data_IF_328988228032
#
_entry.id   IF_328988228032
#
_cell.length_a   1.000
_cell.length_b   1.000
_cell.length_c   1.000
_cell.angle_alpha   90.00
_cell.angle_beta   90.00
_cell.angle_gamma   90.00
#
_symmetry.space_group_name_H-M   'P 1'
#
loop_
_entity.id
_entity.type
_entity.pdbx_description
1 polymer ?
#
# COMPACT_ATOMS: atom_id res chain seq x y z
N UNK A 1 9.72 8.41 3.68
CA UNK A 1 10.69 8.49 3.76
C UNK A 1 11.52 9.06 5.42
N UNK A 2 11.00 9.60 6.44
CA UNK A 2 11.97 9.94 7.58
C UNK A 2 11.87 8.54 8.02
N UNK A 3 10.84 7.95 8.13
CA UNK A 3 11.66 5.97 8.67
C UNK A 3 12.43 5.76 7.91
N UNK A 4 12.87 5.66 6.74
CA UNK A 4 14.45 4.75 6.04
C UNK A 4 15.26 5.86 6.18
N UNK A 5 15.15 7.15 6.00
CA UNK A 5 16.83 8.26 6.82
C UNK A 5 16.55 7.68 8.40
N UNK A 6 15.76 7.73 8.76
CA UNK A 6 16.12 7.55 10.28
C UNK A 6 16.26 5.86 11.04
N UNK A 7 16.20 5.04 10.09
CA UNK A 7 16.59 3.83 10.36
C UNK A 7 18.10 3.32 9.66
N UNK A 8 18.40 4.01 8.28
CA UNK A 8 19.52 3.72 7.48
C UNK A 8 20.17 4.52 7.44
N UNK A 9 19.80 6.15 7.69
CA UNK A 9 21.15 7.32 7.31
C UNK A 9 21.16 7.41 5.50
N UNK A 10 19.83 6.96 4.51
CA UNK A 10 20.01 7.12 3.36
C UNK A 10 19.69 8.63 3.03
N UNK A 11 19.82 8.93 1.70
CA UNK A 11 19.27 10.38 1.27
C UNK A 11 17.76 10.31 0.64
N UNK A 12 17.46 11.06 0.89
CA UNK A 12 15.78 11.15 0.83
C UNK A 12 15.61 10.70 -1.29
N UNK A 13 16.44 11.36 -2.11
CA UNK A 13 16.42 11.35 -3.45
C UNK A 13 16.88 9.78 -3.85
N UNK A 14 17.80 9.57 -3.22
CA UNK A 14 18.21 7.90 -3.33
C UNK A 14 16.82 7.05 -2.67
N UNK A 15 16.74 7.21 -2.16
CA UNK A 15 15.21 6.57 -1.18
C UNK A 15 14.10 6.52 -2.40
N UNK A 16 13.76 7.66 -3.06
CA UNK A 16 12.99 8.15 -4.17
C UNK A 16 12.93 7.27 -4.97
N UNK A 17 14.14 7.63 -5.67
CA UNK A 17 14.70 6.92 -7.33
C UNK A 17 14.53 5.08 -6.94
N UNK A 18 14.57 4.50 -5.77
CA UNK A 18 14.57 2.85 -4.92
C UNK A 18 13.14 2.36 -5.21
N UNK A 19 12.15 3.54 -4.23
CA UNK A 19 10.86 2.97 -4.91
C UNK A 19 10.35 3.15 -6.01
N UNK A 20 11.04 4.25 -6.92
CA UNK A 20 10.49 4.54 -8.42
C UNK A 20 10.62 3.41 -9.13
N UNK A 21 11.53 2.54 -9.05
CA UNK A 21 12.58 1.58 -9.75
C UNK A 21 11.56 0.40 -9.40
N UNK A 22 11.41 -0.03 -8.19
CA UNK A 22 11.51 -1.00 -7.76
C UNK A 22 9.33 -1.39 -7.12
N UNK A 23 9.08 -0.50 -6.87
CA UNK A 23 7.61 -0.70 -6.26
C UNK A 23 6.85 -0.05 -6.75
N UNK A 24 5.62 -0.93 -7.70
CA UNK A 24 4.60 -0.17 -8.30
C UNK A 24 3.56 0.46 -7.69
N UNK A 25 3.50 1.72 -7.85
CA UNK A 25 2.16 2.11 -6.85
C UNK A 25 1.05 2.29 -7.68
N UNK A 26 -0.32 1.78 -7.31
CA UNK A 26 -1.35 1.91 -8.22
C UNK A 26 -2.62 2.83 -6.93
N UNK A 27 -2.75 4.01 -7.65
CA UNK A 27 -3.98 4.68 -7.20
C UNK A 27 -5.15 4.22 -7.39
N UNK A 28 -5.85 2.89 -7.02
CA UNK A 28 -6.85 2.52 -7.44
C UNK A 28 -8.13 3.82 -6.78
N UNK A 29 -8.39 4.41 -6.09
CA UNK A 29 -9.02 5.82 -5.91
C UNK A 29 -8.82 6.72 -6.09
N UNK A 30 -7.35 6.94 -7.28
CA UNK A 30 -6.95 8.51 -7.15
C UNK A 30 -6.10 8.85 -5.84
N UNK A 31 -5.20 9.71 -6.18
CA UNK A 31 -4.19 10.59 -5.02
C UNK A 31 -4.57 11.84 -4.77
N UNK A 32 -4.27 12.64 -3.98
CA UNK A 32 -4.91 13.75 -3.64
C UNK A 32 -3.95 14.91 -4.28
N UNK A 33 -2.30 14.29 -4.51
CA UNK A 33 -1.24 15.14 -5.28
C UNK A 33 -0.26 14.47 -5.42
N UNK A 34 0.34 14.79 -6.32
CA UNK A 34 1.89 14.35 -6.72
C UNK A 34 2.58 14.30 -5.00
N UNK A 35 3.44 13.86 -4.08
CA UNK A 35 4.73 14.04 -3.26
C UNK A 35 6.03 14.70 -4.43
N UNK A 36 6.71 15.22 -3.26
CA UNK A 36 7.63 16.36 -4.58
C UNK A 36 8.86 15.30 -4.82
N UNK A 37 8.96 13.98 -4.61
CA UNK A 37 9.59 13.22 -5.29
C UNK A 37 8.98 12.70 -6.44
N UNK A 38 7.69 12.90 -7.08
CA UNK A 38 7.09 12.45 -7.92
C UNK A 38 7.40 13.73 -8.94
N UNK A 39 6.86 14.72 -8.74
CA UNK A 39 6.34 15.85 -9.25
C UNK A 39 7.51 17.09 -8.77
N UNK A 40 7.43 17.78 -9.46
CA UNK A 40 8.53 19.18 -9.17
C UNK A 40 7.50 20.20 -8.32
N UNK A 41 6.17 19.69 -8.77
CA UNK A 41 4.87 20.63 -8.29
C UNK A 41 4.40 19.60 -7.25
N UNK A 42 4.82 18.38 -6.98
CA UNK A 42 4.18 17.84 -5.95
C UNK A 42 4.11 18.32 -4.19
N UNK A 43 2.96 17.97 -3.50
CA UNK A 43 2.78 18.51 -2.20
C UNK A 43 3.75 17.56 -1.24
N UNK A 44 4.63 18.36 -0.18
CA UNK A 44 5.03 17.68 1.04
C UNK A 44 4.05 17.66 2.15
N UNK A 45 4.32 16.34 2.52
CA UNK A 45 3.04 16.38 4.24
C UNK A 45 3.13 16.95 5.08
N UNK A 46 1.74 17.84 5.33
CA UNK A 46 1.73 18.85 5.72
C UNK A 46 1.63 20.39 5.38
N UNK A 47 2.60 20.64 4.36
CA UNK A 47 1.75 21.58 3.53
C UNK A 47 0.44 22.10 3.21
N UNK A 48 0.26 23.13 3.90
CA UNK A 48 -1.49 23.93 3.78
C UNK A 48 -1.04 24.69 2.51
N UNK A 49 -2.20 24.42 1.32
CA UNK A 49 -2.61 25.02 0.43
C UNK A 49 -2.78 26.90 0.52
N UNK A 50 -2.06 27.55 -0.13
CA UNK A 50 -1.82 29.31 0.27
C UNK A 50 -2.61 30.15 -0.74
N UNK A 51 -3.00 29.52 -2.00
CA UNK A 51 -3.91 29.84 -2.80
C UNK A 51 -4.93 28.52 -3.60
N UNK A 52 -6.04 29.35 -3.91
CA UNK A 52 -7.29 28.63 -3.94
C UNK A 52 -6.95 27.78 -5.45
N UNK A 53 -5.68 27.99 -6.45
CA UNK A 53 -5.48 27.33 -7.74
C UNK A 53 -4.56 26.20 -7.26
N UNK A 54 -3.95 26.14 -6.18
CA UNK A 54 -3.07 24.86 -5.58
C UNK A 54 -4.09 23.90 -4.63
N UNK A 55 -5.32 24.66 -4.18
CA UNK A 55 -6.29 24.04 -3.81
C UNK A 55 -7.13 23.17 -4.49
N UNK A 56 -7.48 23.87 -5.43
CA UNK A 56 -8.04 23.45 -7.06
C UNK A 56 -7.40 22.62 -7.67
N UNK A 57 -6.28 22.28 -7.81
CA UNK A 57 -5.57 21.30 -8.49
C UNK A 57 -5.03 20.17 -7.47
N UNK A 58 -4.62 20.33 -5.84
CA UNK A 58 -5.05 19.48 -5.10
C UNK A 58 -6.16 18.45 -5.38
N UNK A 59 -7.55 18.92 -5.72
CA UNK A 59 -8.99 18.31 -5.68
C UNK A 59 -9.48 17.42 -6.68
N UNK A 60 -8.31 17.97 -8.19
CA UNK A 60 -8.51 17.35 -9.16
C UNK A 60 -8.29 16.12 -9.34
N UNK A 61 -7.22 15.67 -7.77
CA UNK A 61 -6.57 14.09 -8.29
C UNK A 61 -7.50 13.25 -6.93
N UNK A 62 -8.36 13.67 -6.14
CA UNK A 62 -9.30 12.91 -5.20
C UNK A 62 -10.22 12.51 -6.40
N UNK A 63 -10.50 11.22 -6.02
CA UNK A 63 -11.47 10.57 -7.26
C UNK A 63 -12.75 10.16 -5.98
N UNK A 64 -13.79 10.37 -6.09
CA UNK A 64 -14.78 9.77 -5.01
C UNK A 64 -15.74 8.64 -5.99
N UNK A 65 -16.00 7.95 -5.02
CA UNK A 65 -16.27 6.39 -5.13
C UNK A 65 -17.62 6.67 -6.38
N UNK A 66 -18.41 7.32 -6.50
CA UNK A 66 -19.79 7.87 -7.23
C UNK A 66 -18.79 8.34 -8.60
N UNK A 67 -18.15 8.57 -8.81
CA UNK A 67 -16.96 9.14 -10.19
C UNK A 67 -17.12 7.81 -11.08
N UNK A 68 -16.93 7.91 -12.31
CA UNK A 68 -16.48 6.81 -13.26
C UNK A 68 -15.07 6.32 -12.89
N UNK A 69 -15.21 5.72 -11.57
CA UNK A 69 -13.33 4.64 -11.46
C UNK A 69 -13.14 4.24 -12.58
N UNK A 70 -11.61 4.91 -12.88
CA UNK A 70 -10.51 4.48 -13.78
C UNK A 70 -10.47 3.05 -14.09
N UNK A 71 -11.28 2.05 -14.95
CA UNK A 71 -11.02 1.31 -15.41
C UNK A 71 -10.08 0.38 -15.40
N UNK A 72 -9.38 1.36 -16.00
CA UNK A 72 -7.68 1.19 -16.10
C UNK A 72 -6.86 1.15 -14.75
N UNK A 73 -7.11 1.38 -14.06
CA UNK A 73 -6.39 1.58 -12.21
C UNK A 73 -6.62 0.32 -11.71
N UNK A 74 -7.97 -0.54 -11.96
CA UNK A 74 -8.05 -1.66 -11.52
C UNK A 74 -8.00 -2.88 -11.79
N UNK A 75 -7.78 -2.56 -13.25
CA UNK A 75 -6.94 -3.27 -14.63
C UNK A 75 -6.01 -3.77 -14.24
N UNK A 76 -5.12 -2.82 -13.63
CA UNK A 76 -3.92 -3.00 -13.78
C UNK A 76 -3.46 -3.63 -12.54
N UNK A 77 -4.51 -3.37 -11.22
CA UNK A 77 -3.98 -3.97 -9.77
C UNK A 77 -4.61 -5.08 -9.84
N UNK A 78 -5.62 -5.38 -10.06
CA UNK A 78 -6.17 -6.64 -10.88
C UNK A 78 -4.83 -7.87 -11.27
N UNK A 79 -4.22 -7.10 -12.41
CA UNK A 79 -3.16 -7.66 -13.02
C UNK A 79 -1.83 -8.16 -11.97
N UNK A 80 -1.80 -7.60 -11.44
CA UNK A 80 -0.71 -7.69 -10.43
C UNK A 80 -1.12 -8.61 -9.60
N UNK A 81 -2.02 -8.98 -8.63
CA UNK A 81 -3.10 -9.58 -7.95
C UNK A 81 -2.85 -10.68 -8.28
N UNK A 82 -3.56 -10.99 -9.77
CA UNK A 82 -3.42 -12.38 -10.43
C UNK A 82 -2.01 -13.08 -10.22
N UNK A 83 -0.87 -12.43 -10.54
CA UNK A 83 -0.03 -12.34 -10.89
C UNK A 83 1.36 -12.75 -9.99
N UNK A 84 0.31 -12.60 -8.62
CA UNK A 84 1.32 -12.43 -7.31
C UNK A 84 1.53 -13.76 -6.40
N UNK A 85 2.31 -14.03 -5.96
CA UNK A 85 2.71 -15.41 -4.93
C UNK A 85 2.03 -15.11 -3.36
N UNK A 86 2.02 -13.96 -3.16
CA UNK A 86 1.87 -13.25 -1.52
C UNK A 86 1.54 -11.79 -2.02
N UNK A 87 0.34 -11.81 -1.22
CA UNK A 87 -0.57 -10.56 -0.72
C UNK A 87 -0.64 -10.13 0.69
N UNK A 88 -0.43 -8.74 0.52
CA UNK A 88 -0.27 -8.68 2.02
C UNK A 88 -1.17 -7.25 2.35
N UNK A 89 -2.12 -7.01 2.89
CA UNK A 89 -2.99 -6.30 3.48
C UNK A 89 -2.58 -5.22 4.53
N UNK A 90 -2.17 -4.06 4.07
CA UNK A 90 -1.56 -3.13 5.35
C UNK A 90 -2.89 -2.03 5.11
N UNK A 91 -3.46 -1.67 6.69
CA UNK A 91 -4.08 -0.72 6.95
C UNK A 91 -5.90 -0.11 5.85
N UNK A 92 -5.91 -1.77 5.56
CA UNK A 92 -7.34 -1.79 5.34
C UNK A 92 -8.01 -2.50 5.65
N UNK A 93 -9.75 -1.79 5.59
CA UNK A 93 -10.79 -2.29 5.75
C UNK A 93 -10.95 -3.77 5.64
N UNK A 94 -10.89 -4.96 5.96
CA UNK A 94 -11.02 -6.37 5.67
C UNK A 94 -12.70 -6.19 6.06
N UNK A 95 -12.98 -6.08 6.55
CA UNK A 95 -14.22 -6.38 7.04
C UNK A 95 -15.21 -5.44 6.12
N UNK A 96 -14.96 -4.87 5.17
CA UNK A 96 -15.81 -4.13 4.37
C UNK A 96 -15.47 -4.75 2.84
N UNK A 97 -15.74 -5.59 2.68
CA UNK A 97 -16.09 -6.78 1.30
C UNK A 97 -16.17 -6.04 0.10
N UNK A 98 -16.29 -4.71 -0.45
CA UNK A 98 -16.81 -4.06 -1.34
C UNK A 98 -15.57 -3.55 -1.99
N UNK A 99 -14.20 -2.84 -1.56
CA UNK A 99 -13.06 -2.84 -2.07
C UNK A 99 -12.07 -4.26 -2.40
N UNK A 100 -12.47 -5.04 -1.59
CA UNK A 100 -11.93 -6.44 -1.73
C UNK A 100 -12.41 -7.21 -3.14
N UNK A 101 -13.87 -6.87 -3.17
CA UNK A 101 -14.57 -7.38 -4.94
C UNK A 101 -14.20 -6.72 -5.75
N UNK A 102 -14.29 -5.22 -5.78
CA UNK A 102 -13.34 -4.46 -7.25
C UNK A 102 -12.34 -4.59 -7.24
N UNK A 103 -11.67 -5.11 -6.07
CA UNK A 103 -9.86 -6.08 -6.82
C UNK A 103 -10.46 -7.60 -6.91
N UNK A 104 -11.30 -8.37 -7.14
CA UNK A 104 -11.07 -9.25 -7.54
C UNK A 104 -10.67 -10.53 -6.48
N UNK A 105 -10.26 -10.08 -5.06
CA UNK A 105 -9.68 -10.91 -4.03
C UNK A 105 -9.96 -12.52 -3.85
N UNK A 106 -11.26 -12.64 -4.24
CA UNK A 106 -11.99 -14.30 -4.08
C UNK A 106 -11.59 -14.99 -5.59
N UNK A 107 -11.22 -14.68 -6.40
CA UNK A 107 -10.87 -15.44 -7.29
C UNK A 107 -8.81 -15.58 -7.33
N UNK A 108 -8.47 -15.13 -5.87
CA UNK A 108 -7.07 -15.62 -6.02
C UNK A 108 -6.64 -15.89 -4.90
N UNK A 109 -7.77 -16.81 -4.21
CA UNK A 109 -7.30 -17.36 -2.24
C UNK A 109 -6.80 -18.42 -2.70
N UNK A 110 -6.90 -19.52 -3.64
CA UNK A 110 -6.47 -20.57 -3.79
C UNK A 110 -5.15 -21.04 -3.74
N UNK A 111 -4.32 -20.29 -4.21
CA UNK A 111 -2.95 -20.33 -4.95
C UNK A 111 -2.15 -19.84 -4.53
N UNK A 112 -2.88 -18.69 -3.54
CA UNK A 112 -1.77 -17.53 -2.81
C UNK A 112 -1.71 -17.88 -1.41
N UNK A 113 -0.48 -16.78 -0.99
CA UNK A 113 -0.13 -16.74 0.20
C UNK A 113 -0.95 -15.30 0.84
N UNK A 114 -1.43 -15.40 1.64
CA UNK A 114 -2.49 -13.78 2.02
C UNK A 114 -1.92 -13.84 3.49
N UNK A 115 -1.27 -12.63 3.76
CA UNK A 115 -1.26 -11.66 5.26
C UNK A 115 -2.70 -10.64 5.15
N UNK A 116 -2.44 -10.49 6.45
CA UNK A 116 -3.52 -9.39 6.95
C UNK A 116 -3.38 -8.78 8.25
N UNK A 117 -4.09 -7.61 8.87
CA UNK A 117 -4.35 -7.65 10.40
C UNK A 117 -5.78 -7.16 10.52
N UNK A 118 -6.36 -8.28 11.36
CA UNK A 118 -7.73 -8.11 12.21
C UNK A 118 -7.54 -7.53 13.48
N UNK A 119 -6.63 -6.86 13.71
CA UNK A 119 -6.48 -6.27 15.04
C UNK A 119 -7.58 -4.76 14.83
N UNK A 120 -8.06 -5.07 16.25
CA UNK A 120 -9.13 -3.78 16.19
C UNK A 120 -10.83 -4.19 15.72
N UNK A 121 -10.99 -5.53 15.75
CA UNK A 121 -12.48 -5.95 14.53
C UNK A 121 -12.80 -6.73 16.18
N UNK A 122 -14.31 -6.18 15.72
CA UNK A 122 -14.83 -7.09 16.74
C UNK A 122 -15.70 -8.46 16.06
N UNK A 123 -16.31 -9.27 17.19
CA UNK A 123 -16.32 -10.53 16.84
C UNK A 123 -17.15 -10.75 15.41
N UNK A 124 -17.78 -10.59 14.72
CA UNK A 124 -18.71 -10.19 14.13
C UNK A 124 -18.25 -9.54 12.36
N UNK A 125 -17.11 -8.58 12.96
CA UNK A 125 -16.14 -8.41 11.98
C UNK A 125 -15.16 -9.25 11.60
N UNK A 126 -14.62 -9.80 12.31
CA UNK A 126 -13.51 -11.26 12.41
C UNK A 126 -14.15 -12.47 11.56
N UNK A 127 -15.27 -12.36 12.08
CA UNK A 127 -16.12 -13.98 11.16
C UNK A 127 -16.62 -13.54 9.79
N UNK A 128 -17.03 -12.61 9.42
CA UNK A 128 -16.88 -11.92 7.91
C UNK A 128 -15.66 -11.75 7.62
N UNK A 129 -14.53 -11.93 8.03
CA UNK A 129 -13.07 -11.76 7.50
C UNK A 129 -12.80 -12.86 7.10
N UNK A 130 -13.32 -13.83 7.84
CA UNK A 130 -12.77 -15.31 7.87
C UNK A 130 -13.71 -16.11 6.92
N UNK A 131 -14.93 -15.28 6.35
CA UNK A 131 -15.55 -16.11 5.50
C UNK A 131 -15.33 -15.45 4.01
N UNK A 132 -15.05 -14.16 4.59
CA UNK A 132 -14.51 -13.69 2.94
C UNK A 132 -13.55 -14.93 2.41
N UNK A 133 -12.24 -14.78 3.41
CA UNK A 133 -10.93 -15.44 3.09
C UNK A 133 -10.95 -17.01 3.12
N UNK A 134 -12.12 -17.74 3.28
CA UNK A 134 -12.39 -18.97 3.70
C UNK A 134 -11.39 -19.44 4.53
N UNK A 135 -10.81 -19.18 5.77
CA UNK A 135 -9.98 -18.77 6.65
C UNK A 135 -8.28 -18.82 6.40
N UNK A 136 -7.92 -18.33 4.79
CA UNK A 136 -6.80 -18.63 4.85
C UNK A 136 -5.86 -17.21 4.44
N UNK A 137 -6.85 -16.14 5.57
CA UNK A 137 -6.05 -15.03 6.14
C UNK A 137 -4.92 -15.08 6.99
N UNK A 138 -3.71 -15.05 7.15
CA UNK A 138 -2.33 -15.43 7.95
C UNK A 138 -2.85 -14.04 8.61
N UNK A 139 -3.63 -13.92 9.82
CA UNK A 139 -3.64 -12.92 10.53
C UNK A 139 -2.96 -12.81 11.77
N UNK A 140 -1.74 -13.22 11.87
CA UNK A 140 -1.44 -13.94 12.87
C UNK A 140 -0.47 -12.78 13.92
N UNK A 141 -1.03 -12.46 15.04
CA UNK A 141 -0.58 -11.22 15.99
C UNK A 141 0.71 -11.82 16.36
N UNK A 142 1.63 -11.08 15.36
CA UNK A 142 3.09 -10.86 16.18
C UNK A 142 3.10 -9.87 17.34
N UNK A 143 3.24 -10.01 18.82
CA UNK A 143 3.58 -9.63 19.65
C UNK A 143 4.56 -8.65 19.02
N UNK A 144 4.60 -7.81 19.33
CA UNK A 144 6.01 -6.67 19.32
C UNK A 144 6.89 -7.04 20.39
N UNK A 145 6.71 -7.18 21.03
CA UNK A 145 8.09 -7.85 21.79
C UNK A 145 8.99 -7.72 22.01
N UNK A 146 9.97 -7.22 21.42
CA UNK A 146 11.41 -7.01 21.11
C UNK A 146 11.74 -5.34 20.64
N UNK A 147 12.59 -5.17 21.04
CA UNK A 147 13.49 -3.79 20.52
C UNK A 147 13.52 -4.73 18.82
N UNK A 148 13.36 -3.12 18.08
CA UNK A 148 13.77 -3.82 16.53
C UNK A 148 14.90 -4.24 16.36
N UNK A 149 15.58 -5.59 16.55
CA UNK A 149 17.03 -6.07 15.74
C UNK A 149 17.24 -5.40 14.72
N UNK A 150 18.38 -4.11 15.00
CA UNK A 150 18.89 -3.85 13.92
C UNK A 150 19.21 -4.94 12.37
N UNK A 151 18.70 -4.87 11.65
CA UNK A 151 19.16 -5.62 10.45
C UNK A 151 20.70 -6.05 10.25
N UNK A 152 21.00 -6.25 10.92
CA UNK A 152 22.98 -6.55 10.94
C UNK A 152 23.33 -6.97 10.06
N UNK A 153 23.52 -6.50 8.85
CA UNK A 153 24.39 -6.94 7.56
C UNK A 153 23.44 -6.27 6.08
N UNK A 154 22.48 -6.12 6.35
CA UNK A 154 21.70 -4.87 4.99
C UNK A 154 21.92 -3.79 5.01
N UNK A 155 23.00 -2.88 4.66
CA UNK A 155 22.20 -1.51 4.24
C UNK A 155 20.95 -1.60 3.31
N UNK A 156 19.96 -0.53 3.88
CA UNK A 156 18.45 -0.59 3.19
C UNK A 156 18.61 -0.39 1.73
N UNK A 157 19.58 -0.35 1.05
CA UNK A 157 19.89 0.12 -0.17
C UNK A 157 19.84 -1.67 -0.86
N UNK A 158 20.68 -2.57 -0.31
CA UNK A 158 21.12 -3.72 -0.83
C UNK A 158 19.58 -4.53 -0.04
N UNK A 159 18.68 -4.58 1.19
CA UNK A 159 17.62 -5.00 0.93
C UNK A 159 16.55 -4.83 -0.39
N UNK A 160 16.45 -3.28 0.21
CA UNK A 160 15.68 -2.90 -1.59
C UNK A 160 15.98 -3.24 -2.80
N UNK A 161 17.37 -3.58 -2.93
CA UNK A 161 17.64 -3.65 -4.36
C UNK A 161 18.01 -5.60 -4.46
N UNK A 162 17.81 -6.35 -3.55
CA UNK A 162 18.14 -7.66 -3.49
C UNK A 162 16.94 -8.13 -3.50
N UNK A 163 16.09 -7.52 -2.47
CA UNK A 163 14.76 -8.63 -2.15
C UNK A 163 13.70 -7.96 -2.24
N UNK A 164 13.90 -6.74 -2.67
CA UNK A 164 12.27 -6.04 -3.54
C UNK A 164 12.33 -6.32 -4.92
N UNK A 165 13.02 -7.33 -5.08
CA UNK A 165 12.73 -7.48 -6.89
C UNK A 165 11.29 -8.33 -7.18
N UNK A 166 10.17 -7.56 -7.62
CA UNK A 166 9.06 -8.49 -7.91
C UNK A 166 10.01 -9.54 -9.50
N UNK A 167 10.49 -10.36 -9.60
CA UNK A 167 10.61 -11.23 -10.66
C UNK A 167 9.45 -11.32 -11.76
#
# INVERSE_FOLDING_TARGET
MNSLKSTFGNETEECAELIKKNIEIIHVHGKMDDLPWENDYGRAYGDIPSTLAELERSSTGIKIIHEKIEKKCFGMARKLINSSELIVFLGLNLHNQINLDRLHIKDNLDEKTIYGTIKGLSGPQKEKVNEYFCDKLNAKVVPVSGRRRPIDGFDALGFLQEEVRFQ
#
